data_IF_111048194136
#
_entry.id   IF_111048194136
#
_cell.length_a   1.000
_cell.length_b   1.000
_cell.length_c   1.000
_cell.angle_alpha   90.00
_cell.angle_beta   90.00
_cell.angle_gamma   90.00
#
_symmetry.space_group_name_H-M   'P 1'
#
loop_
_entity.id
_entity.type
_entity.pdbx_description
1 polymer ?
#
# COMPACT_ATOMS: atom_id res chain seq x y z
N UNK A 1 -5.57 0.14 12.81
CA UNK A 1 -6.75 0.84 12.43
C UNK A 1 -6.55 2.18 11.61
N UNK A 2 -7.48 2.90 11.42
CA UNK A 2 -7.39 4.15 10.62
C UNK A 2 -7.19 5.27 11.69
N UNK A 3 -6.05 6.05 12.47
CA UNK A 3 -5.53 6.91 13.01
C UNK A 3 -5.58 8.36 12.26
N UNK A 4 -5.88 8.79 11.36
CA UNK A 4 -6.14 10.07 10.92
C UNK A 4 -6.97 10.63 11.85
N UNK A 5 -7.39 12.24 12.17
CA UNK A 5 -8.38 12.91 13.25
C UNK A 5 -9.42 12.52 12.18
N UNK A 6 -9.77 12.79 11.02
CA UNK A 6 -10.73 12.61 10.34
C UNK A 6 -11.79 11.81 10.24
N UNK A 7 -11.26 11.09 11.00
CA UNK A 7 -11.79 9.41 10.87
C UNK A 7 -12.20 8.46 10.18
N UNK A 8 -12.99 7.42 10.06
CA UNK A 8 -13.90 6.91 9.15
C UNK A 8 -14.92 7.22 8.63
N UNK A 9 -15.40 7.62 7.31
CA UNK A 9 -16.55 8.05 7.60
C UNK A 9 -16.98 7.46 5.86
N UNK A 10 -18.12 6.66 6.37
CA UNK A 10 -18.54 5.59 5.09
C UNK A 10 -19.05 6.11 4.26
N UNK A 11 -19.06 5.65 2.76
CA UNK A 11 -19.54 6.49 1.54
C UNK A 11 -18.82 7.64 0.97
N UNK A 12 -18.14 8.97 1.82
CA UNK A 12 -17.63 9.87 1.40
C UNK A 12 -16.10 10.01 1.18
N UNK A 13 -15.94 10.91 0.12
CA UNK A 13 -14.54 11.15 -0.02
C UNK A 13 -13.94 12.75 1.32
N UNK A 14 -12.88 11.95 1.88
CA UNK A 14 -12.23 12.81 2.66
C UNK A 14 -10.75 13.47 2.12
N UNK A 15 -10.72 14.60 2.51
CA UNK A 15 -9.24 15.15 2.40
C UNK A 15 -8.68 14.53 3.61
N UNK A 16 -7.55 13.65 4.03
CA UNK A 16 -6.65 13.34 4.94
C UNK A 16 -5.51 13.47 4.85
N UNK A 17 -5.18 14.42 6.09
CA UNK A 17 -3.31 14.67 6.38
C UNK A 17 -2.80 13.53 7.42
N UNK A 18 -1.22 13.26 7.23
CA UNK A 18 -0.97 12.52 8.12
C UNK A 18 -0.46 13.71 8.71
N UNK A 19 -0.92 13.18 10.46
CA UNK A 19 -0.87 14.16 11.39
C UNK A 19 0.20 13.24 12.31
N UNK A 20 1.10 13.91 12.59
CA UNK A 20 2.10 13.16 13.75
C UNK A 20 2.75 12.03 13.00
N UNK A 21 3.03 11.11 13.55
CA UNK A 21 4.29 9.49 13.35
C UNK A 21 2.53 8.28 13.66
N UNK A 22 2.41 7.98 12.56
CA UNK A 22 2.40 6.63 12.46
C UNK A 22 2.51 5.04 13.51
N UNK A 23 1.53 5.07 14.47
CA UNK A 23 2.17 4.28 15.24
C UNK A 23 1.91 2.56 15.02
N UNK A 24 2.64 1.70 16.04
CA UNK A 24 2.36 0.29 15.22
C UNK A 24 1.01 -0.34 15.17
N UNK A 25 0.93 -1.21 14.22
CA UNK A 25 -0.52 -1.41 13.73
C UNK A 25 -1.33 -0.55 13.36
N UNK A 26 -1.29 1.00 13.45
CA UNK A 26 -1.66 2.22 13.00
C UNK A 26 -1.96 2.19 11.22
N UNK A 27 -2.69 2.90 10.39
CA UNK A 27 -2.57 3.36 9.01
C UNK A 27 -2.91 4.98 9.15
N UNK A 28 -2.37 6.20 8.54
CA UNK A 28 -2.70 6.85 8.30
C UNK A 28 -2.42 7.63 6.89
N UNK A 29 -3.39 8.14 6.37
CA UNK A 29 -3.60 8.64 4.81
C UNK A 29 -3.10 10.34 4.59
N UNK A 30 -2.90 10.51 3.45
CA UNK A 30 -2.81 11.53 2.64
C UNK A 30 -3.44 11.51 1.47
N UNK A 31 -4.00 12.96 1.32
CA UNK A 31 -5.01 12.97 -0.07
C UNK A 31 -6.51 12.72 0.22
N UNK A 32 -6.93 12.21 -1.06
CA UNK A 32 -8.76 12.24 -1.50
C UNK A 32 -8.59 10.92 -1.14
N UNK A 33 -9.42 10.16 -0.10
CA UNK A 33 -9.79 9.00 0.06
C UNK A 33 -11.57 8.74 0.29
N UNK A 34 -11.88 7.80 -0.29
CA UNK A 34 -13.13 7.49 0.43
C UNK A 34 -13.09 5.62 0.63
N UNK A 35 -14.14 5.90 2.51
CA UNK A 35 -13.96 4.77 2.87
C UNK A 35 -15.07 3.97 2.27
N UNK A 36 -14.81 2.71 2.16
CA UNK A 36 -16.22 2.17 1.97
C UNK A 36 -16.61 0.78 2.17
N UNK A 37 -17.67 -0.65 2.82
CA UNK A 37 -17.25 -1.59 2.99
C UNK A 37 -16.64 -2.77 2.06
N UNK A 38 -15.93 -2.20 0.60
CA UNK A 38 -14.46 -2.97 0.55
C UNK A 38 -13.25 -2.70 1.26
N UNK A 39 -12.99 -1.17 1.47
CA UNK A 39 -11.92 -0.86 2.06
C UNK A 39 -11.87 0.80 1.86
N UNK A 40 -10.51 1.14 1.73
CA UNK A 40 -10.09 2.68 1.12
C UNK A 40 -9.70 2.52 -0.11
N UNK A 41 -10.59 3.42 -0.81
CA UNK A 41 -10.82 3.94 -2.29
C UNK A 41 -10.08 5.33 -2.62
N UNK A 42 -9.02 5.12 -3.51
CA UNK A 42 -8.38 6.73 -3.84
C UNK A 42 -9.28 7.19 -4.54
N UNK A 43 -9.63 8.96 -4.27
CA UNK A 43 -10.02 9.88 -4.99
C UNK A 43 -9.33 10.49 -5.28
N UNK A 44 -8.00 10.85 -4.71
CA UNK A 44 -6.79 12.08 -5.60
C UNK A 44 -6.73 12.21 -7.24
N UNK A 45 -6.36 13.15 -7.68
CA UNK A 45 -6.21 13.43 -9.14
C UNK A 45 -4.69 13.42 -9.54
N UNK A 46 -3.63 12.23 -9.39
CA UNK A 46 -2.23 11.88 -9.03
C UNK A 46 -1.74 12.29 -10.67
N UNK A 47 -0.82 12.75 -10.87
CA UNK A 47 0.16 12.42 -12.22
C UNK A 47 -0.24 11.33 -12.93
N UNK A 48 -0.19 10.79 -14.07
CA UNK A 48 -0.46 9.75 -14.82
C UNK A 48 1.30 8.90 -14.31
N UNK A 49 1.12 7.70 -13.74
CA UNK A 49 2.33 7.01 -14.02
C UNK A 49 3.44 8.06 -12.79
N UNK A 50 3.05 8.40 -12.44
CA UNK A 50 4.21 8.95 -11.92
C UNK A 50 3.71 8.94 -10.06
N UNK A 51 4.71 8.81 -8.67
CA UNK A 51 4.28 9.02 -7.25
C UNK A 51 3.79 10.53 -7.46
N UNK A 52 2.66 10.93 -6.67
CA UNK A 52 2.74 12.20 -6.07
C UNK A 52 2.86 12.31 -4.78
N UNK A 53 2.13 13.51 -3.75
CA UNK A 53 1.93 13.06 -2.46
C UNK A 53 1.32 12.84 -1.65
N UNK A 54 0.10 12.18 -2.32
CA UNK A 54 -0.74 11.44 -1.78
C UNK A 54 -0.71 9.95 -1.37
N UNK A 55 -0.76 9.49 -0.12
CA UNK A 55 0.01 7.76 0.04
C UNK A 55 -0.67 7.46 1.47
N UNK A 56 -0.86 5.84 1.86
CA UNK A 56 -0.82 5.36 3.04
C UNK A 56 0.16 5.21 3.64
N UNK A 57 0.45 5.26 4.79
CA UNK A 57 1.45 5.10 4.98
C UNK A 57 0.98 4.02 6.75
N UNK A 58 1.66 2.81 6.83
CA UNK A 58 1.33 1.66 8.02
C UNK A 58 2.45 1.26 8.29
N UNK A 59 2.73 1.23 10.08
CA UNK A 59 3.81 0.66 10.94
C UNK A 59 3.48 -0.68 10.71
N UNK A 60 4.40 -1.72 11.12
CA UNK A 60 3.86 -3.12 10.86
C UNK A 60 5.00 -3.70 11.73
N UNK A 61 4.81 -4.90 12.54
CA UNK A 61 5.74 -5.84 13.16
C UNK A 61 5.80 -7.18 11.67
N UNK A 62 6.38 -7.19 11.26
CA UNK A 62 6.31 -8.75 9.72
C UNK A 62 7.72 -9.02 9.44
N UNK A 63 7.56 -10.12 8.87
CA UNK A 63 8.81 -10.26 7.87
C UNK A 63 8.23 -10.21 6.18
N UNK A 64 6.68 -10.60 6.38
CA UNK A 64 6.09 -10.63 4.89
C UNK A 64 4.94 -9.45 5.24
N UNK A 65 4.51 -8.42 3.95
CA UNK A 65 3.27 -7.99 3.62
C UNK A 65 2.60 -8.17 2.63
N UNK A 66 1.71 -8.14 2.58
CA UNK A 66 0.60 -8.27 1.78
C UNK A 66 -0.56 -7.68 1.39
N UNK A 67 -1.18 -7.40 0.49
CA UNK A 67 -2.23 -6.18 0.21
C UNK A 67 -3.34 -6.74 -0.51
N UNK A 68 -4.70 -6.83 -0.27
CA UNK A 68 -5.27 -7.08 -0.75
C UNK A 68 -6.16 -6.04 -1.87
N UNK A 69 -6.26 -5.63 -3.23
CA UNK A 69 -5.92 -4.54 -4.13
C UNK A 69 -6.90 -4.86 -5.28
N UNK A 70 -7.43 -3.49 -5.88
CA UNK A 70 -8.37 -3.35 -6.82
C UNK A 70 -8.16 -2.43 -7.55
N UNK A 71 -8.41 -2.36 -9.27
CA UNK A 71 -8.43 -1.07 -9.71
C UNK A 71 -9.49 -0.69 -10.08
N UNK A 72 -10.39 0.34 -10.36
CA UNK A 72 -11.17 0.83 -11.16
C UNK A 72 -11.69 0.59 -12.45
N UNK A 73 -12.44 -0.22 -13.00
CA UNK A 73 -12.90 -1.00 -14.63
C UNK A 73 -11.42 -1.84 -14.40
N UNK A 74 -11.03 -2.16 -13.84
CA UNK A 74 -9.98 -3.13 -14.35
C UNK A 74 -8.93 -2.35 -15.12
N UNK A 75 -8.51 -1.30 -14.96
CA UNK A 75 -7.45 -0.57 -15.41
C UNK A 75 -6.35 -0.67 -14.99
N UNK A 76 -5.03 -1.42 -15.37
CA UNK A 76 -3.79 -1.70 -15.05
C UNK A 76 -3.16 -0.24 -14.23
N UNK A 77 -2.47 0.22 -13.11
CA UNK A 77 -2.17 1.24 -12.57
C UNK A 77 -1.16 0.66 -11.77
N UNK A 78 -0.31 2.09 -11.35
CA UNK A 78 0.99 1.26 -10.65
C UNK A 78 0.71 2.22 -9.09
N UNK A 79 1.29 1.48 -8.45
CA UNK A 79 1.31 1.52 -7.12
C UNK A 79 2.55 1.41 -6.45
N UNK A 80 3.62 2.78 -6.47
CA UNK A 80 4.85 2.43 -5.87
C UNK A 80 4.67 2.58 -4.13
N UNK A 81 5.83 1.42 -3.82
CA UNK A 81 5.91 1.00 -2.46
C UNK A 81 7.27 0.90 -1.84
N UNK A 82 7.34 1.84 -0.58
CA UNK A 82 8.02 2.15 -0.15
C UNK A 82 8.09 2.00 1.17
N UNK A 83 9.33 1.41 1.84
CA UNK A 83 9.82 0.94 2.90
C UNK A 83 10.45 1.49 3.67
N UNK A 84 10.42 2.05 4.96
CA UNK A 84 11.74 3.15 5.89
C UNK A 84 11.78 4.45 4.90
N UNK A 85 10.97 5.18 4.12
CA UNK A 85 11.25 5.83 3.52
C UNK A 85 12.17 5.76 2.05
N UNK A 86 12.43 4.60 1.92
CA UNK A 86 13.49 4.11 0.80
C UNK A 86 12.16 3.11 -0.32
N UNK A 87 13.21 3.54 -1.87
CA UNK A 87 12.38 2.03 -2.79
C UNK A 87 13.02 0.54 -1.95
N UNK A 88 12.57 -0.31 -2.66
CA UNK A 88 12.93 -1.61 -2.08
C UNK A 88 13.63 -1.69 -3.31
N UNK A 89 14.43 -3.23 -2.74
CA UNK A 89 15.69 -3.65 -3.31
C UNK A 89 15.36 -5.32 -3.84
N UNK A 90 15.68 -5.71 -4.66
CA UNK A 90 15.98 -7.31 -4.40
C UNK A 90 15.93 -8.29 -3.17
N UNK A 91 16.52 -7.60 -2.56
CA UNK A 91 16.85 -8.13 -0.74
C UNK A 91 15.29 -8.16 -0.44
N UNK A 92 14.35 -7.32 -0.04
CA UNK A 92 13.21 -6.77 0.10
C UNK A 92 11.98 -7.19 -0.46
N UNK A 93 12.11 -7.02 -1.73
CA UNK A 93 10.84 -6.98 -2.50
C UNK A 93 10.00 -8.51 -2.49
N UNK A 94 8.65 -7.57 -2.19
CA UNK A 94 7.85 -9.62 -2.83
C UNK A 94 8.27 -9.36 -4.34
N UNK A 95 7.12 -10.47 -4.61
CA UNK A 95 7.21 -11.12 -6.09
C UNK A 95 6.40 -10.14 -7.00
N UNK A 96 5.18 -9.49 -6.44
CA UNK A 96 5.29 -8.61 -7.53
C UNK A 96 5.41 -7.24 -7.50
N UNK A 97 6.31 -7.01 -6.80
CA UNK A 97 7.01 -5.95 -6.99
C UNK A 97 8.13 -5.94 -8.04
N UNK A 98 7.83 -4.74 -8.97
CA UNK A 98 8.70 -4.26 -9.96
C UNK A 98 10.19 -2.73 -9.73
N UNK A 99 10.53 -2.42 -10.17
CA UNK A 99 11.60 -1.64 -10.59
C UNK A 99 11.03 -0.85 -11.93
N UNK A 100 10.93 0.58 -12.25
CA UNK A 100 11.03 1.29 -13.29
C UNK A 100 12.26 1.76 -13.51
N UNK A 101 12.61 2.67 -14.42
CA UNK A 101 13.84 2.89 -15.19
C UNK A 101 14.40 4.08 -13.98
N UNK A 102 14.08 4.40 -13.40
CA UNK A 102 14.12 5.47 -11.83
C UNK A 102 15.33 4.55 -11.16
N UNK A 103 14.18 3.11 -11.05
CA UNK A 103 14.75 2.48 -9.93
C UNK A 103 13.40 2.58 -8.73
N UNK A 104 12.59 3.43 -9.08
CA UNK A 104 11.53 2.81 -8.29
C UNK A 104 10.84 1.63 -7.78
N UNK A 105 10.54 1.38 -6.59
CA UNK A 105 9.48 0.14 -6.68
C UNK A 105 8.06 0.32 -6.69
N UNK A 106 7.44 -0.45 -7.24
CA UNK A 106 6.31 -0.33 -7.87
C UNK A 106 5.72 -1.63 -7.90
N UNK A 107 4.01 -1.91 -7.19
CA UNK A 107 3.33 -3.23 -8.00
C UNK A 107 2.57 -2.59 -9.17
N UNK A 108 2.15 -3.51 -10.17
CA UNK A 108 1.03 -2.77 -11.14
C UNK A 108 -0.57 -3.54 -10.46
N UNK A 109 -0.97 -3.02 -10.07
CA UNK A 109 -2.05 -3.43 -9.71
C UNK A 109 -3.20 -3.64 -11.22
N UNK A 110 -3.60 -4.95 -11.48
CA UNK A 110 -4.32 -5.47 -12.65
C UNK A 110 -6.21 -5.70 -12.68
N UNK A 111 -6.04 -6.66 -11.59
CA UNK A 111 -6.83 -7.32 -11.32
C UNK A 111 -7.43 -7.25 -9.53
N UNK A 112 -8.67 -7.45 -8.87
CA UNK A 112 -8.89 -7.85 -7.85
C UNK A 112 -7.85 -9.20 -7.13
N UNK A 113 -6.82 -9.38 -6.32
CA UNK A 113 -5.95 -9.96 -5.69
C UNK A 113 -5.74 -9.59 -4.53
N UNK A 114 -4.84 -10.55 -3.89
CA UNK A 114 -3.54 -10.50 -2.74
C UNK A 114 -2.47 -10.23 -4.23
N UNK A 115 -1.47 -9.10 -3.27
CA UNK A 115 -0.51 -8.46 -3.64
C UNK A 115 0.58 -8.96 -2.82
N UNK A 116 2.14 -9.26 -3.13
CA UNK A 116 2.75 -9.31 -2.77
C UNK A 116 3.98 -8.26 -2.56
N UNK A 117 3.67 -7.84 -1.76
CA UNK A 117 4.54 -6.20 -1.32
C UNK A 117 6.26 -6.05 -0.92
N UNK A 118 6.37 -6.50 0.58
CA UNK A 118 7.25 -6.85 0.70
C UNK A 118 7.80 -8.17 1.76
N UNK A 119 9.12 -8.91 1.13
CA UNK A 119 9.69 -10.26 1.92
C UNK A 119 10.96 -9.67 2.39
N UNK A 120 10.78 -8.89 3.99
CA UNK A 120 12.04 -8.90 4.52
C UNK A 120 13.06 -10.19 4.61
N UNK A 121 14.66 -9.93 5.09
CA UNK A 121 15.29 -10.88 5.40
C UNK A 121 15.28 -11.57 6.72
N UNK A 122 14.43 -10.69 7.60
CA UNK A 122 13.98 -11.00 8.64
C UNK A 122 12.31 -10.56 9.40
N UNK A 123 12.03 -10.92 10.54
CA UNK A 123 11.10 -10.23 10.78
C UNK A 123 11.45 -9.13 11.81
N UNK A 124 10.49 -8.15 11.51
CA UNK A 124 11.06 -6.55 12.36
C UNK A 124 10.10 -5.65 12.33
N UNK A 125 10.38 -4.58 12.41
CA UNK A 125 9.16 -3.05 12.46
C UNK A 125 9.74 -2.93 11.30
N UNK A 126 8.51 -2.30 10.66
CA UNK A 126 8.94 -1.62 9.37
C UNK A 126 7.70 -0.20 9.04
N UNK A 127 7.94 0.53 8.36
CA UNK A 127 7.12 1.50 8.02
C UNK A 127 6.64 1.42 6.28
N UNK A 128 5.22 0.52 6.00
CA UNK A 128 5.35 1.09 4.47
C UNK A 128 4.70 2.68 4.12
N UNK A 129 4.81 2.49 3.07
CA UNK A 129 4.11 3.67 2.11
C UNK A 129 3.68 3.41 0.68
N UNK A 130 2.77 3.42 0.74
CA UNK A 130 2.16 3.35 -0.74
C UNK A 130 1.54 4.64 -1.09
N UNK A 131 1.51 4.45 -2.64
CA UNK A 131 1.78 5.91 -2.93
C UNK A 131 0.78 5.51 -4.66
N UNK A 132 -0.59 5.63 -4.44
CA UNK A 132 -1.23 5.33 -5.44
C UNK A 132 -1.47 6.60 -6.60
N UNK A 133 -1.11 5.45 -8.09
CA UNK A 133 -1.08 6.57 -9.48
C UNK A 133 -2.76 6.54 -9.95
N UNK A 134 -3.55 6.15 -9.63
CA UNK A 134 -4.73 6.38 -10.74
C UNK A 134 -5.98 6.43 -9.52
N UNK A 135 -7.14 7.25 -9.84
CA UNK A 135 -7.79 7.22 -9.19
C UNK A 135 -9.22 6.06 -8.86
N UNK A 136 -9.50 5.66 -8.59
CA UNK A 136 -10.38 4.23 -7.78
C UNK A 136 -9.78 3.35 -7.43
N UNK A 137 -8.20 3.28 -7.05
CA UNK A 137 -7.91 2.50 -6.76
C UNK A 137 -8.08 2.02 -5.17
N UNK A 138 -8.03 1.04 -5.35
CA UNK A 138 -8.80 0.28 -3.55
C UNK A 138 -7.94 -0.57 -2.88
N UNK A 139 -7.74 -0.41 -1.50
CA UNK A 139 -6.80 -1.30 -1.10
C UNK A 139 -7.75 -1.35 0.03
N UNK A 140 -7.57 -3.23 0.22
CA UNK A 140 -9.16 -3.65 0.72
C UNK A 140 -8.58 -4.10 2.04
N UNK A 141 -7.34 -4.83 2.59
CA UNK A 141 -7.02 -5.17 3.34
C UNK A 141 -5.02 -5.34 3.77
N UNK A 142 -4.73 -5.61 4.43
CA UNK A 142 -3.37 -6.13 4.78
C UNK A 142 -3.28 -7.70 5.56
N UNK A 143 -2.41 -7.93 4.68
CA UNK A 143 -2.00 -9.22 5.28
C UNK A 143 -0.57 -9.66 6.11
N UNK A 144 -0.14 -10.23 6.92
CA UNK A 144 1.06 -10.57 7.52
C UNK A 144 1.86 -11.38 7.38
N UNK A 145 2.73 -12.00 7.06
CA UNK A 145 3.70 -13.18 7.32
C UNK A 145 5.02 -13.22 8.17
N UNK A 146 4.60 -14.17 8.76
CA UNK A 146 6.33 -14.58 10.05
C UNK A 146 7.29 -15.76 9.52
N UNK A 147 7.71 -16.20 10.41
CA UNK A 147 9.25 -17.30 10.05
C UNK A 147 8.57 -18.61 10.41
N UNK A 148 7.37 -18.46 10.13
CA UNK A 148 6.74 -19.67 10.79
C UNK A 148 5.95 -19.87 9.03
N UNK A 149 7.22 -21.00 8.17
CA UNK A 149 6.08 -21.21 7.00
C UNK A 149 7.11 -20.52 5.97
N UNK A 150 8.10 -20.47 5.48
CA UNK A 150 8.65 -19.77 4.80
C UNK A 150 8.35 -20.36 2.94
N UNK A 151 7.73 -21.96 2.86
CA UNK A 151 7.83 -22.25 1.47
C UNK A 151 5.99 -22.21 1.35
N UNK A 152 5.81 -21.49 0.92
CA UNK A 152 4.60 -21.34 -0.28
C UNK A 152 5.14 -21.94 -1.62
N UNK A 153 4.79 -22.55 -2.12
CA UNK A 153 4.44 -22.84 -3.85
C UNK A 153 3.63 -21.15 -4.20
N UNK A 154 4.82 -20.34 -4.72
CA UNK A 154 4.47 -19.17 -5.67
C UNK A 154 3.74 -20.02 -6.90
N UNK A 155 2.55 -20.10 -7.24
CA UNK A 155 2.03 -20.63 -8.46
C UNK A 155 2.17 -19.45 -9.49
#
# INVERSE_FOLDING_TARGET
MLANPESYRSGKTVQYKIAGEVKDGQVMLSGAWEADKNGMIYRGKPKRGQPGEDRLEMRYHARELYAVMNVWRGRPSKLFVLQDGKDLTAANKGVDVQFDRDGHSYIEVRAPRMYYLVQNTSFGQHQVRLVPTSHGMTINSFTFGNDCQTQFPHL
#
